data_IF_985486654602
#
_entry.id   IF_985486654602
#
_cell.length_a   1.000
_cell.length_b   1.000
_cell.length_c   1.000
_cell.angle_alpha   90.00
_cell.angle_beta   90.00
_cell.angle_gamma   90.00
#
_symmetry.space_group_name_H-M   'P 1'
#
loop_
_entity.id
_entity.type
_entity.pdbx_description
1 polymer ?
#
# COMPACT_ATOMS: atom_id res chain seq x y z
N UNK A 1 33.74 -18.64 -1.17
CA UNK A 1 33.77 -20.39 -0.90
C UNK A 1 32.65 -20.75 -1.67
N UNK A 2 32.28 -20.57 -2.48
CA UNK A 2 31.23 -21.74 -3.25
C UNK A 2 31.11 -22.97 -2.47
N UNK A 3 30.53 -23.63 -1.38
CA UNK A 3 30.10 -24.88 -1.04
C UNK A 3 29.20 -25.05 -1.73
N UNK A 4 29.16 -26.36 -2.68
CA UNK A 4 28.62 -26.81 -3.69
C UNK A 4 27.35 -27.18 -3.01
N UNK A 5 26.05 -26.56 -3.11
CA UNK A 5 24.65 -27.10 -2.41
C UNK A 5 24.42 -28.23 -2.73
N UNK A 6 24.05 -29.12 -1.48
CA UNK A 6 23.60 -30.79 -1.66
C UNK A 6 22.44 -30.72 -2.95
N UNK A 7 22.37 -31.83 -3.34
CA UNK A 7 21.14 -32.15 -4.39
C UNK A 7 19.73 -32.00 -4.03
N UNK A 8 19.76 -32.61 -3.12
CA UNK A 8 18.22 -32.10 -2.52
C UNK A 8 17.98 -30.67 -2.38
N UNK A 9 18.76 -29.60 -1.71
CA UNK A 9 18.80 -28.36 -1.65
C UNK A 9 18.82 -27.58 -3.12
N UNK A 10 19.15 -28.15 -3.84
CA UNK A 10 19.25 -27.42 -5.08
C UNK A 10 17.92 -27.62 -6.35
N UNK A 11 17.43 -29.36 -6.45
CA UNK A 11 15.97 -29.72 -6.66
C UNK A 11 15.12 -28.39 -5.85
N UNK A 12 14.58 -28.17 -4.78
CA UNK A 12 13.99 -27.48 -4.23
C UNK A 12 14.21 -25.60 -4.29
N UNK A 13 15.51 -25.52 -4.50
CA UNK A 13 15.71 -24.02 -5.12
C UNK A 13 15.25 -23.70 -6.97
N UNK A 14 15.32 -24.89 -7.44
CA UNK A 14 15.47 -24.69 -9.20
C UNK A 14 13.59 -25.04 -9.32
N UNK A 15 13.26 -25.88 -8.07
CA UNK A 15 11.36 -25.58 -8.16
C UNK A 15 10.88 -24.16 -7.84
N UNK A 16 11.62 -23.59 -6.40
CA UNK A 16 11.34 -22.25 -6.07
C UNK A 16 11.34 -21.27 -6.90
N UNK A 17 12.73 -21.23 -7.45
CA UNK A 17 12.91 -20.29 -8.67
C UNK A 17 11.58 -20.19 -9.73
N UNK A 18 11.62 -21.41 -10.37
CA UNK A 18 10.51 -21.45 -11.54
C UNK A 18 9.51 -21.20 -11.00
N UNK A 19 8.89 -21.47 -10.07
CA UNK A 19 7.23 -21.07 -9.57
C UNK A 19 7.22 -19.58 -9.21
N UNK A 20 8.21 -19.25 -8.67
CA UNK A 20 8.32 -17.51 -8.61
C UNK A 20 8.41 -16.60 -9.73
N UNK A 21 9.32 -17.03 -10.57
CA UNK A 21 9.10 -16.92 -11.86
C UNK A 21 7.96 -17.01 -12.61
N UNK A 22 7.02 -17.90 -13.25
CA UNK A 22 5.63 -17.95 -13.42
C UNK A 22 4.26 -17.18 -12.58
N UNK A 23 5.08 -17.17 -11.75
CA UNK A 23 3.87 -16.25 -10.59
C UNK A 23 4.14 -14.75 -11.51
N UNK A 24 5.07 -14.30 -10.99
CA UNK A 24 5.62 -13.09 -12.00
C UNK A 24 4.88 -12.78 -13.75
N UNK A 25 5.09 -14.13 -14.39
CA UNK A 25 4.98 -14.16 -15.51
C UNK A 25 3.38 -13.82 -15.79
N UNK A 26 2.56 -14.86 -14.86
CA UNK A 26 1.25 -14.55 -15.04
C UNK A 26 0.49 -13.62 -14.30
N UNK A 27 1.03 -13.10 -13.23
CA UNK A 27 0.67 -12.08 -12.79
C UNK A 27 0.67 -10.60 -13.70
N UNK A 28 1.54 -10.79 -14.67
CA UNK A 28 1.93 -9.52 -15.47
C UNK A 28 1.26 -10.11 -16.70
N UNK A 29 0.54 -10.83 -17.09
CA UNK A 29 -0.10 -11.54 -18.61
C UNK A 29 -1.28 -10.37 -17.83
N UNK A 30 -1.55 -9.24 -19.38
CA UNK A 30 -3.25 -8.53 -19.36
C UNK A 30 -4.36 -9.69 -19.93
N UNK A 31 -3.53 -10.87 -20.60
CA UNK A 31 -5.43 -10.85 -20.94
C UNK A 31 -6.01 -12.91 -19.64
N UNK A 32 -5.24 -12.16 -18.42
CA UNK A 32 -5.31 -13.36 -16.97
C UNK A 32 -6.26 -12.82 -16.53
N UNK A 33 -7.54 -13.82 -16.68
CA UNK A 33 -8.40 -13.26 -15.58
C UNK A 33 -8.67 -13.56 -14.48
N UNK A 34 -7.53 -14.43 -13.71
CA UNK A 34 -7.75 -14.88 -12.31
C UNK A 34 -5.76 -15.15 -11.56
N UNK A 35 -5.21 -13.48 -12.26
CA UNK A 35 -4.02 -13.15 -12.11
C UNK A 35 -3.81 -13.62 -10.40
N UNK A 36 -4.13 -12.52 -9.98
CA UNK A 36 -3.54 -12.20 -8.24
C UNK A 36 -4.00 -13.96 -7.79
N UNK A 37 -5.05 -14.72 -7.97
CA UNK A 37 -5.69 -15.75 -7.88
C UNK A 37 -3.92 -17.18 -8.15
N UNK A 38 -3.40 -17.14 -9.44
CA UNK A 38 -2.71 -17.98 -9.87
C UNK A 38 -1.15 -17.36 -8.91
N UNK A 39 -1.14 -16.20 -9.10
CA UNK A 39 0.56 -15.73 -8.43
C UNK A 39 0.06 -16.10 -7.13
N UNK A 40 -0.95 -15.99 -6.41
CA UNK A 40 -0.80 -16.45 -4.80
C UNK A 40 -0.42 -17.58 -4.58
N UNK A 41 -1.03 -18.62 -5.62
CA UNK A 41 -0.65 -20.15 -5.61
C UNK A 41 0.82 -20.44 -5.49
N UNK A 42 1.12 -19.81 -6.84
CA UNK A 42 2.47 -19.97 -7.44
C UNK A 42 3.77 -19.69 -6.60
N UNK A 43 3.42 -18.37 -5.52
CA UNK A 43 4.64 -17.83 -4.67
C UNK A 43 4.25 -18.95 -3.09
N UNK A 44 2.97 -19.40 -2.85
CA UNK A 44 2.84 -20.41 -1.70
C UNK A 44 3.74 -21.18 -2.32
N UNK A 45 3.98 -22.07 -3.27
CA UNK A 45 4.94 -22.80 -4.05
C UNK A 45 6.06 -22.32 -3.61
N UNK A 46 6.54 -21.37 -4.28
CA UNK A 46 7.64 -20.71 -4.26
C UNK A 46 7.91 -20.68 -2.66
N UNK A 47 7.58 -20.06 -1.90
CA UNK A 47 7.82 -19.87 -0.48
C UNK A 47 7.98 -21.18 -0.09
N UNK A 48 7.04 -22.30 0.02
CA UNK A 48 7.40 -23.56 0.74
C UNK A 48 8.80 -24.39 -0.25
N UNK A 49 9.39 -24.00 -1.16
CA UNK A 49 10.35 -24.56 -1.57
C UNK A 49 11.56 -23.78 -1.11
N UNK A 50 11.34 -22.79 -1.22
CA UNK A 50 12.89 -21.79 -0.85
C UNK A 50 12.74 -22.31 1.05
N UNK A 51 11.74 -22.17 1.74
CA UNK A 51 11.81 -22.33 2.95
C UNK A 51 12.85 -23.55 3.18
N UNK A 52 12.18 -24.96 2.74
CA UNK A 52 12.46 -26.26 2.76
C UNK A 52 13.62 -26.21 2.63
N UNK A 53 14.29 -25.45 1.30
CA UNK A 53 15.41 -25.73 0.83
C UNK A 53 16.42 -24.97 1.73
N UNK A 54 16.28 -24.03 2.70
CA UNK A 54 16.62 -23.42 3.69
C UNK A 54 17.13 -24.04 5.06
N UNK A 55 16.20 -25.25 5.28
CA UNK A 55 15.71 -26.21 6.77
C UNK A 55 16.61 -27.26 5.93
N UNK A 56 16.61 -28.01 4.90
CA UNK A 56 17.63 -28.60 3.97
C UNK A 56 19.15 -28.29 4.69
N UNK A 57 19.21 -27.32 4.10
CA UNK A 57 20.40 -26.61 3.96
C UNK A 57 21.30 -26.23 5.81
N UNK A 58 19.92 -25.98 6.84
CA UNK A 58 20.43 -25.75 7.82
C UNK A 58 20.62 -27.07 8.56
N UNK A 59 19.92 -28.53 8.25
CA UNK A 59 19.83 -29.74 8.44
C UNK A 59 18.89 -29.78 9.88
N UNK A 60 17.78 -29.21 9.60
CA UNK A 60 16.62 -29.02 10.44
C UNK A 60 15.84 -30.03 9.70
N UNK A 61 14.79 -30.77 10.57
CA UNK A 61 14.13 -32.02 10.19
C UNK A 61 12.78 -31.50 9.91
N UNK A 62 12.19 -31.08 8.80
CA UNK A 62 11.02 -30.69 8.86
C UNK A 62 9.69 -31.02 8.69
N UNK A 63 9.95 -32.20 8.73
CA UNK A 63 8.45 -33.49 8.44
C UNK A 63 8.40 -33.72 10.33
N UNK A 64 6.95 -33.91 9.81
CA UNK A 64 6.24 -34.12 11.12
C UNK A 64 6.36 -35.71 11.82
N UNK A 65 6.51 -35.74 12.85
CA UNK A 65 6.46 -36.79 13.74
C UNK A 65 5.74 -37.55 14.37
N UNK A 66 5.03 -38.70 14.46
CA UNK A 66 4.02 -39.90 15.48
C UNK A 66 4.90 -39.18 16.37
N UNK A 67 3.62 -39.32 17.53
CA UNK A 67 3.75 -39.75 19.21
C UNK A 67 4.83 -41.21 19.30
N UNK A 68 4.98 -41.82 18.41
CA UNK A 68 6.17 -43.10 18.70
C UNK A 68 7.29 -42.68 17.77
N UNK A 69 7.61 -41.24 17.21
CA UNK A 69 8.95 -40.99 16.98
C UNK A 69 8.65 -41.58 15.26
N UNK A 70 7.81 -42.26 15.01
CA UNK A 70 8.05 -42.11 13.38
C UNK A 70 7.75 -41.03 12.70
N UNK A 71 7.93 -40.93 11.43
CA UNK A 71 7.47 -39.74 10.54
C UNK A 71 5.94 -39.95 10.21
N UNK A 72 5.04 -39.12 10.28
CA UNK A 72 3.73 -39.43 9.59
C UNK A 72 3.94 -39.03 8.35
N UNK A 73 3.46 -40.13 7.43
CA UNK A 73 3.28 -40.25 6.15
C UNK A 73 1.39 -40.07 5.46
N UNK A 74 1.66 -39.57 4.85
CA UNK A 74 -0.13 -39.25 3.78
C UNK A 74 0.66 -39.82 2.57
N UNK A 75 -0.19 -40.60 2.06
CA UNK A 75 -0.06 -41.31 0.59
C UNK A 75 1.17 -42.42 0.15
N UNK A 76 1.90 -42.49 1.69
CA UNK A 76 3.17 -42.99 1.28
C UNK A 76 4.19 -42.28 1.43
N UNK A 77 4.14 -40.90 1.51
CA UNK A 77 5.32 -39.74 1.66
C UNK A 77 5.18 -39.15 2.76
N UNK A 78 6.40 -39.05 3.35
CA UNK A 78 6.62 -38.21 4.79
C UNK A 78 5.89 -37.05 4.56
N UNK A 79 5.02 -36.68 5.56
CA UNK A 79 4.44 -35.38 5.53
C UNK A 79 5.54 -34.02 5.93
N UNK A 80 6.01 -33.49 5.26
CA UNK A 80 6.31 -32.29 5.27
C UNK A 80 5.68 -31.10 6.42
N UNK A 81 6.28 -30.31 6.67
CA UNK A 81 5.62 -28.76 7.10
C UNK A 81 5.74 -27.53 5.32
N UNK A 82 3.76 -27.51 6.41
CA UNK A 82 3.30 -26.80 5.14
C UNK A 82 4.09 -25.35 5.70
N UNK A 83 4.38 -23.99 4.64
CA UNK A 83 4.55 -23.34 4.34
C UNK A 83 4.17 -21.88 5.94
N UNK A 84 3.26 -22.48 6.22
CA UNK A 84 2.28 -21.95 7.78
C UNK A 84 3.04 -22.14 9.01
N UNK A 85 3.71 -23.58 9.03
CA UNK A 85 4.91 -23.77 10.33
C UNK A 85 6.13 -23.27 9.98
N UNK A 86 6.60 -23.58 8.25
CA UNK A 86 7.70 -23.08 8.06
C UNK A 86 8.42 -21.96 8.26
N UNK A 87 7.39 -21.20 8.28
CA UNK A 87 7.75 -19.32 8.77
C UNK A 87 7.41 -18.61 9.95
N UNK A 88 6.70 -19.70 10.18
CA UNK A 88 6.77 -19.84 12.13
C UNK A 88 8.41 -20.05 12.64
N UNK A 89 8.82 -20.76 12.63
CA UNK A 89 9.86 -21.30 12.82
C UNK A 89 11.36 -20.58 12.13
N UNK A 90 11.40 -20.21 11.04
CA UNK A 90 12.02 -19.01 10.13
C UNK A 90 12.35 -17.77 10.90
N UNK A 91 10.72 -17.10 11.22
CA UNK A 91 10.66 -15.77 11.19
C UNK A 91 9.84 -15.30 12.55
N UNK A 92 10.07 -14.67 12.68
CA UNK A 92 9.90 -14.51 14.15
C UNK A 92 8.26 -13.46 14.21
N UNK A 93 7.28 -13.44 15.00
CA UNK A 93 6.00 -13.37 15.02
C UNK A 93 5.65 -11.88 14.55
N UNK A 94 6.76 -10.79 15.00
CA UNK A 94 6.65 -9.51 14.30
C UNK A 94 6.58 -9.17 13.01
N UNK A 95 7.85 -10.34 12.20
CA UNK A 95 8.23 -9.91 11.17
C UNK A 95 7.45 -9.41 9.86
N UNK A 96 7.47 -8.21 9.29
CA UNK A 96 6.88 -7.88 8.09
C UNK A 96 6.98 -8.99 7.27
N UNK A 97 7.89 -9.86 6.64
CA UNK A 97 7.88 -11.05 5.78
C UNK A 97 7.06 -11.79 6.00
N UNK A 98 7.14 -12.34 7.57
CA UNK A 98 5.96 -13.39 8.06
C UNK A 98 4.70 -12.88 7.66
N UNK A 99 4.28 -11.58 8.06
CA UNK A 99 3.37 -11.05 8.08
C UNK A 99 2.43 -10.53 6.68
N UNK A 100 3.30 -10.60 5.60
CA UNK A 100 3.21 -10.62 3.83
C UNK A 100 2.70 -12.86 3.63
N UNK A 101 4.04 -12.73 4.47
CA UNK A 101 3.44 -14.60 3.89
C UNK A 101 2.12 -14.79 4.82
N UNK A 102 2.04 -14.89 5.79
CA UNK A 102 0.73 -15.26 6.72
C UNK A 102 -0.66 -14.80 5.56
N UNK A 103 -0.72 -13.41 5.32
CA UNK A 103 -1.99 -12.92 4.63
C UNK A 103 -1.98 -13.79 3.52
N UNK A 104 -0.62 -14.21 2.12
CA UNK A 104 -1.66 -14.71 0.98
C UNK A 104 -1.51 -16.16 1.64
N UNK A 105 -1.24 -16.77 2.75
CA UNK A 105 -1.78 -18.44 3.02
C UNK A 105 -2.96 -18.43 3.13
N UNK A 106 -3.47 -17.09 4.25
CA UNK A 106 -5.21 -16.98 4.49
C UNK A 106 -5.55 -16.77 2.92
N UNK A 107 -5.37 -16.08 2.31
CA UNK A 107 -6.24 -15.32 0.74
C UNK A 107 -5.75 -16.99 0.11
N UNK A 108 -5.14 -17.94 0.32
CA UNK A 108 -5.39 -18.89 -1.02
C UNK A 108 -6.28 -19.74 -0.45
N UNK A 109 -6.74 -20.14 0.77
CA UNK A 109 -8.12 -20.19 1.04
C UNK A 109 -9.67 -20.07 0.45
N UNK A 110 -9.29 -18.99 0.78
CA UNK A 110 -10.53 -17.93 0.19
C UNK A 110 -10.41 -17.58 -1.05
N UNK A 111 -9.59 -17.69 -2.56
CA UNK A 111 -9.40 -17.59 -3.93
C UNK A 111 -9.66 -18.93 -4.33
N UNK A 112 -9.21 -20.09 -3.66
CA UNK A 112 -9.15 -21.60 -4.28
C UNK A 112 -10.37 -21.91 -5.19
N UNK A 113 -11.39 -21.39 -4.45
CA UNK A 113 -13.14 -21.84 -4.48
C UNK A 113 -13.36 -20.20 -5.19
N UNK A 114 -12.86 -19.50 -5.68
CA UNK A 114 -13.97 -17.97 -6.33
C UNK A 114 -13.10 -16.93 -7.39
N UNK A 115 -13.37 -17.15 -8.21
CA UNK A 115 -12.66 -15.66 -9.05
C UNK A 115 -13.15 -14.47 -8.64
N UNK A 116 -11.98 -13.89 -8.35
CA UNK A 116 -12.36 -12.14 -7.61
C UNK A 116 -11.00 -11.45 -7.86
N UNK A 117 -11.18 -11.04 -9.55
CA UNK A 117 -10.77 -9.68 -10.09
C UNK A 117 -10.79 -8.70 -9.41
N UNK A 118 -11.42 -8.32 -8.59
CA UNK A 118 -11.33 -6.78 -7.63
C UNK A 118 -10.21 -7.00 -6.97
N UNK A 119 -9.79 -8.01 -6.42
CA UNK A 119 -8.47 -8.30 -5.31
C UNK A 119 -7.20 -7.51 -6.13
N UNK A 120 -7.50 -7.54 -7.47
CA UNK A 120 -5.98 -7.80 -8.29
C UNK A 120 -5.68 -5.68 -8.17
N UNK A 121 -6.18 -5.55 -7.11
CA UNK A 121 -6.22 -3.67 -7.33
C UNK A 121 -5.75 -3.39 -5.73
N UNK A 122 -6.33 -4.80 -4.72
CA UNK A 122 -6.39 -4.01 -3.28
C UNK A 122 -4.99 -4.83 -2.95
N UNK A 123 -4.31 -5.53 -3.84
CA UNK A 123 -3.24 -6.51 -3.26
C UNK A 123 -1.68 -6.22 -3.88
N UNK A 124 -1.42 -5.63 -4.64
CA UNK A 124 -0.43 -5.01 -5.42
C UNK A 124 0.01 -4.74 -4.55
N UNK A 125 0.18 -3.83 -3.46
CA UNK A 125 1.72 -3.71 -2.83
C UNK A 125 1.73 -5.02 -2.03
N UNK A 126 1.29 -5.64 -1.79
CA UNK A 126 1.49 -6.66 -0.96
C UNK A 126 1.89 -8.13 -1.34
N UNK A 127 1.50 -7.69 -2.88
CA UNK A 127 2.18 -8.40 -3.84
C UNK A 127 3.59 -8.65 -4.72
N UNK A 128 3.97 -6.82 -4.64
CA UNK A 128 5.19 -6.59 -5.12
C UNK A 128 5.88 -7.09 -3.50
N UNK A 129 5.90 -6.67 -2.73
CA UNK A 129 6.56 -7.07 -1.37
C UNK A 129 7.12 -8.43 -1.47
N UNK A 130 5.72 -9.29 -1.45
CA UNK A 130 6.08 -10.82 -1.39
C UNK A 130 7.29 -11.29 -2.57
N UNK A 131 7.55 -10.74 -3.45
CA UNK A 131 8.32 -11.20 -4.33
C UNK A 131 9.89 -10.70 -4.09
N UNK A 132 9.61 -8.92 -3.71
CA UNK A 132 10.66 -8.59 -3.38
C UNK A 132 11.57 -8.96 -2.04
N UNK A 133 10.38 -9.54 -1.52
CA UNK A 133 11.15 -9.94 0.08
C UNK A 133 11.51 -11.67 -0.44
N UNK A 134 11.16 -12.40 -1.57
CA UNK A 134 11.68 -13.51 -1.59
C UNK A 134 13.15 -13.98 -2.37
N UNK A 135 13.08 -12.82 -3.06
CA UNK A 135 14.40 -12.44 -4.06
C UNK A 135 15.78 -12.08 -2.83
N UNK A 136 15.67 -10.79 -2.53
CA UNK A 136 16.57 -10.64 -1.21
C UNK A 136 16.41 -11.24 -0.37
N UNK A 137 15.71 -12.81 0.08
CA UNK A 137 15.97 -13.56 1.17
C UNK A 137 16.69 -15.00 0.26
N UNK A 138 16.43 -14.89 -1.33
CA UNK A 138 16.85 -15.80 -1.64
C UNK A 138 18.78 -15.60 -1.95
N UNK A 139 18.64 -14.17 -2.45
CA UNK A 139 20.05 -14.00 -2.77
C UNK A 139 20.79 -14.03 -0.88
N UNK A 140 20.25 -13.65 -0.01
CA UNK A 140 20.53 -13.50 1.08
C UNK A 140 21.01 -15.20 1.87
N UNK A 141 20.05 -15.97 1.33
CA UNK A 141 20.71 -17.18 1.77
C UNK A 141 21.60 -18.10 1.43
N UNK A 142 21.23 -17.90 -0.28
CA UNK A 142 22.29 -18.95 -1.59
C UNK A 142 23.22 -18.03 -2.49
N UNK A 143 22.99 -16.73 -2.19
CA UNK A 143 23.43 -16.25 -2.89
C UNK A 143 23.04 -15.45 -4.40
N UNK A 144 23.73 -14.06 -5.02
CA UNK A 144 23.24 -13.70 -5.98
C UNK A 144 23.29 -14.59 -7.14
N UNK A 145 24.01 -15.11 -7.61
CA UNK A 145 23.69 -15.96 -8.43
C UNK A 145 21.88 -17.50 -8.60
N UNK A 146 21.34 -17.10 -7.70
CA UNK A 146 20.38 -17.71 -7.69
C UNK A 146 19.03 -16.44 -7.44
N UNK A 147 19.45 -15.17 -7.93
CA UNK A 147 18.14 -14.20 -8.37
C UNK A 147 17.25 -14.32 -9.46
N UNK A 148 15.91 -14.03 -9.58
CA UNK A 148 15.25 -14.45 -10.14
C UNK A 148 14.91 -14.64 -11.12
N UNK A 149 15.73 -13.29 -12.09
CA UNK A 149 16.03 -12.60 -13.16
C UNK A 149 16.59 -11.21 -13.54
N UNK A 150 17.79 -11.13 -13.93
CA UNK A 150 18.51 -10.06 -14.34
C UNK A 150 17.92 -9.02 -15.05
N UNK A 151 16.28 -9.27 -15.86
CA UNK A 151 15.74 -7.97 -16.64
C UNK A 151 14.29 -8.24 -15.70
N UNK A 152 14.02 -7.00 -14.80
CA UNK A 152 13.02 -6.37 -14.27
C UNK A 152 12.70 -5.56 -15.76
N UNK A 153 11.54 -6.07 -16.73
CA UNK A 153 10.52 -4.95 -17.26
C UNK A 153 9.47 -4.43 -16.35
N UNK A 154 9.13 -3.20 -16.30
CA UNK A 154 8.05 -2.45 -16.20
C UNK A 154 6.36 -2.79 -17.13
N UNK A 155 5.87 -3.40 -16.66
CA UNK A 155 4.70 -3.89 -17.41
C UNK A 155 4.46 -1.86 -18.56
N UNK A 156 4.42 -1.93 -19.25
CA UNK A 156 3.61 -1.04 -20.02
C UNK A 156 2.36 -0.90 -19.38
N UNK A 157 1.88 0.62 -18.63
CA UNK A 157 0.69 0.74 -18.07
C UNK A 157 -0.44 1.52 -19.32
N UNK A 158 -1.17 0.35 -19.93
CA UNK A 158 -2.33 0.96 -20.78
C UNK A 158 -3.53 1.81 -19.74
N UNK A 159 -3.26 1.91 -18.56
CA UNK A 159 -4.29 2.86 -18.02
C UNK A 159 -4.05 4.53 -17.71
N UNK A 160 -5.34 5.01 -19.40
CA UNK A 160 -5.45 6.34 -19.23
C UNK A 160 -6.66 6.46 -17.85
N UNK A 161 -6.78 6.54 -16.86
CA UNK A 161 -7.48 6.76 -15.75
C UNK A 161 -9.20 5.86 -15.95
N UNK A 162 -8.71 4.74 -15.42
CA UNK A 162 -10.38 3.76 -15.42
C UNK A 162 -10.64 4.00 -13.88
N UNK A 163 -11.43 5.50 -14.34
CA UNK A 163 -12.80 5.48 -13.03
C UNK A 163 -13.69 4.73 -13.45
N UNK A 164 -13.41 4.04 -14.21
CA UNK A 164 -14.82 2.86 -14.27
C UNK A 164 -14.27 1.50 -12.59
N UNK A 165 -14.55 2.08 -11.71
CA UNK A 165 -15.07 0.91 -11.00
C UNK A 165 -16.04 -0.08 -10.88
N UNK A 166 -15.79 -1.35 -11.31
CA UNK A 166 -16.52 -2.70 -11.72
C UNK A 166 -17.12 -2.47 -10.52
N UNK A 167 -18.58 -2.97 -10.74
CA UNK A 167 -19.25 -3.69 -9.78
C UNK A 167 -18.95 -4.74 -8.90
N UNK A 168 -18.16 -4.47 -7.61
CA UNK A 168 -18.02 -5.46 -6.95
C UNK A 168 -18.77 -6.38 -6.56
N UNK A 169 -18.28 -8.01 -6.43
CA UNK A 169 -19.57 -9.14 -6.02
C UNK A 169 -19.70 -8.96 -4.48
N UNK A 170 -20.78 -9.43 -4.19
CA UNK A 170 -20.36 -9.92 -2.36
C UNK A 170 -19.47 -10.46 -1.95
N UNK A 171 -19.15 -11.85 -2.76
CA UNK A 171 -17.83 -12.22 -2.16
C UNK A 171 -16.56 -11.37 -2.53
N UNK A 172 -16.24 -11.02 -3.83
CA UNK A 172 -15.29 -9.78 -3.58
C UNK A 172 -15.22 -8.84 -2.44
N UNK A 173 -16.42 -8.47 -2.07
CA UNK A 173 -16.47 -7.65 -0.93
C UNK A 173 -16.24 -8.12 0.08
N UNK A 174 -16.32 -9.78 0.73
CA UNK A 174 -16.40 -10.39 1.98
C UNK A 174 -14.42 -10.55 1.80
N UNK A 175 -13.64 -10.76 0.84
CA UNK A 175 -12.05 -10.82 0.64
C UNK A 175 -12.05 -9.49 1.11
N UNK A 176 -11.90 -8.58 0.41
CA UNK A 176 -11.81 -7.10 0.42
C UNK A 176 -11.37 -6.69 2.01
N UNK A 177 -12.69 -6.96 2.90
CA UNK A 177 -13.33 -6.40 3.84
C UNK A 177 -11.92 -7.64 4.70
N UNK A 178 -12.15 -8.85 4.57
CA UNK A 178 -11.10 -9.94 5.21
C UNK A 178 -9.59 -9.35 4.85
N UNK A 179 -8.84 -8.58 3.96
CA UNK A 179 -8.23 -8.18 3.75
C UNK A 179 -7.96 -6.86 4.90
N UNK A 180 -9.11 -5.69 4.94
CA UNK A 180 -8.91 -4.70 5.62
C UNK A 180 -8.62 -5.23 7.00
N UNK A 181 -9.43 -6.20 7.48
CA UNK A 181 -9.22 -6.60 8.77
C UNK A 181 -8.03 -7.27 9.31
N UNK A 182 -7.45 -7.70 8.38
CA UNK A 182 -5.99 -8.59 8.68
C UNK A 182 -5.21 -7.10 8.89
N UNK A 183 -5.18 -6.27 7.98
CA UNK A 183 -4.51 -4.74 8.09
C UNK A 183 -4.69 -4.25 9.59
N UNK A 184 -5.82 -4.08 10.26
CA UNK A 184 -6.34 -3.46 11.26
C UNK A 184 -5.48 -3.92 12.74
N UNK A 185 -5.37 -5.86 12.18
CA UNK A 185 -4.71 -6.53 13.28
C UNK A 185 -3.16 -6.60 13.67
N UNK A 186 -2.40 -5.61 12.77
CA UNK A 186 -0.97 -5.02 12.44
C UNK A 186 -0.61 -4.38 13.46
N UNK A 187 0.22 -4.26 13.94
CA UNK A 187 1.21 -3.17 15.21
C UNK A 187 1.47 -1.89 13.80
N UNK A 188 1.73 -0.99 13.90
CA UNK A 188 1.72 0.14 12.64
C UNK A 188 2.87 0.20 12.17
N UNK A 189 4.11 -0.37 12.86
CA UNK A 189 4.85 0.03 12.18
C UNK A 189 5.69 -1.21 11.57
N UNK A 190 4.19 -2.63 11.46
CA UNK A 190 4.81 -3.64 10.51
C UNK A 190 3.67 -2.92 8.86
N UNK A 191 2.49 -2.29 9.52
CA UNK A 191 1.54 -1.94 8.26
C UNK A 191 2.15 -1.15 7.62
N UNK A 192 2.84 0.27 8.37
CA UNK A 192 3.93 0.75 6.96
C UNK A 192 5.35 0.27 6.68
N UNK A 193 5.64 -1.08 6.89
CA UNK A 193 6.47 -1.64 6.65
C UNK A 193 6.44 -1.70 4.73
N UNK A 194 8.03 -1.45 3.84
CA UNK A 194 7.66 -1.95 2.72
C UNK A 194 7.94 -3.53 2.45
N UNK A 195 8.22 -4.01 3.40
CA UNK A 195 8.62 -5.87 3.36
C UNK A 195 7.17 -6.52 3.80
N UNK A 196 6.16 -5.85 4.38
CA UNK A 196 4.54 -5.84 4.67
C UNK A 196 3.65 -5.66 3.15
N UNK A 197 3.92 -4.35 2.73
CA UNK A 197 3.06 -3.76 1.69
C UNK A 197 4.01 -2.83 0.52
N UNK A 198 4.72 -3.04 -0.20
CA UNK A 198 5.49 -2.05 -1.45
C UNK A 198 4.44 -0.90 -1.49
N UNK A 199 5.09 0.35 -1.77
CA UNK A 199 4.26 1.33 -1.74
C UNK A 199 4.90 2.10 -2.68
N UNK A 200 4.85 2.78 -4.10
CA UNK A 200 6.17 3.58 -4.90
C UNK A 200 5.28 4.44 -5.45
N UNK A 201 5.86 5.53 -5.67
CA UNK A 201 4.95 6.72 -6.69
C UNK A 201 6.13 6.43 -7.98
N UNK A 202 4.84 6.68 -9.36
CA UNK A 202 5.64 6.88 -10.77
C UNK A 202 5.65 8.49 -10.85
N UNK A 203 6.81 9.08 -10.85
CA UNK A 203 6.80 10.85 -10.86
C UNK A 203 7.19 10.98 -12.26
N UNK A 204 6.49 11.49 -12.47
CA UNK A 204 6.83 11.89 -14.17
C UNK A 204 8.13 13.32 -14.25
N UNK A 205 9.40 12.96 -14.67
CA UNK A 205 10.03 13.71 -14.54
C UNK A 205 9.84 14.94 -15.60
N UNK A 206 9.73 15.93 -15.38
CA UNK A 206 9.23 17.69 -16.25
C UNK A 206 11.09 18.53 -15.79
N UNK A 207 11.29 18.11 -17.09
CA UNK A 207 12.59 18.68 -17.57
C UNK A 207 12.84 18.77 -18.81
N UNK A 208 13.34 20.39 -19.28
CA UNK A 208 13.89 20.25 -20.52
C UNK A 208 15.09 19.71 -21.23
N UNK A 209 16.08 19.45 -20.20
CA UNK A 209 17.38 18.88 -20.60
C UNK A 209 17.51 17.28 -20.61
N UNK A 210 17.23 16.34 -22.01
CA UNK A 210 17.05 15.81 -22.65
C UNK A 210 18.48 15.22 -22.18
N UNK A 211 19.60 14.51 -20.98
CA UNK A 211 20.91 13.66 -21.31
C UNK A 211 20.39 12.12 -22.17
N UNK A 212 20.89 12.17 -22.80
CA UNK A 212 21.28 10.68 -23.59
C UNK A 212 21.32 9.89 -23.16
N UNK A 213 22.01 9.38 -21.64
CA UNK A 213 21.71 8.61 -20.77
C UNK A 213 20.16 8.46 -19.68
N UNK A 214 19.30 9.32 -19.90
CA UNK A 214 18.16 9.54 -18.94
C UNK A 214 17.18 7.87 -19.18
N UNK A 215 17.30 6.88 -18.47
CA UNK A 215 16.65 5.86 -18.08
C UNK A 215 14.93 6.29 -18.09
N UNK A 216 14.40 5.65 -18.78
CA UNK A 216 12.91 6.03 -19.31
C UNK A 216 12.35 5.91 -17.94
N UNK A 217 12.31 4.75 -16.97
CA UNK A 217 11.82 4.57 -15.93
C UNK A 217 13.22 4.62 -14.76
N UNK A 218 13.13 5.47 -13.32
CA UNK A 218 14.51 5.30 -12.68
C UNK A 218 13.91 5.15 -11.21
N UNK A 219 14.40 3.84 -10.72
CA UNK A 219 14.42 3.93 -9.35
C UNK A 219 14.93 4.59 -8.05
N UNK A 220 14.42 5.51 -7.47
CA UNK A 220 15.02 6.39 -6.37
C UNK A 220 14.80 5.45 -5.05
N UNK A 221 16.04 4.79 -4.60
CA UNK A 221 15.85 4.25 -3.56
C UNK A 221 15.57 5.01 -2.50
N UNK A 222 14.88 4.97 -1.68
CA UNK A 222 14.29 5.95 -0.71
C UNK A 222 15.80 5.41 0.79
N UNK A 223 16.55 6.84 0.48
CA UNK A 223 17.90 6.64 1.39
C UNK A 223 18.06 8.00 2.59
N UNK A 224 17.64 7.08 3.99
CA UNK A 224 17.13 7.95 4.87
C UNK A 224 18.68 8.81 5.51
N UNK A 225 19.70 8.54 5.15
CA UNK A 225 21.46 8.53 5.38
C UNK A 225 21.54 9.99 4.20
N UNK A 226 20.76 10.56 3.59
CA UNK A 226 20.89 11.75 2.68
C UNK A 226 19.71 12.48 2.32
N UNK A 227 19.34 12.88 3.09
CA UNK A 227 17.50 13.90 3.49
C UNK A 227 17.51 14.91 2.19
N UNK A 228 18.55 15.48 1.92
CA UNK A 228 18.70 16.69 1.17
C UNK A 228 18.43 16.06 -0.54
N UNK A 229 19.14 14.73 -1.11
CA UNK A 229 18.23 14.42 -2.16
C UNK A 229 16.93 13.90 -2.57
N UNK A 230 16.47 13.53 -0.95
CA UNK A 230 14.66 12.94 -0.41
C UNK A 230 14.02 14.29 -0.48
N UNK A 231 14.36 15.22 -0.14
CA UNK A 231 13.35 16.30 0.29
C UNK A 231 12.93 17.19 -1.52
N UNK A 232 13.37 16.67 -2.51
CA UNK A 232 12.68 17.27 -3.53
C UNK A 232 11.64 15.77 -4.01
N UNK A 233 12.26 14.72 -3.56
CA UNK A 233 10.80 13.89 -3.90
C UNK A 233 9.52 14.06 -3.22
N UNK A 234 10.09 14.37 -1.71
CA UNK A 234 8.81 14.80 -0.84
C UNK A 234 7.49 15.62 -1.07
N UNK A 235 8.65 17.15 -2.23
CA UNK A 235 7.74 17.68 -2.20
C UNK A 235 6.71 17.37 -3.54
N UNK A 236 7.60 16.43 -4.54
CA UNK A 236 6.32 15.82 -5.20
C UNK A 236 5.34 15.10 -5.05
N UNK A 237 6.02 14.36 -4.10
CA UNK A 237 5.21 13.19 -3.35
C UNK A 237 3.93 14.06 -2.66
N UNK A 238 4.11 15.16 -1.69
CA UNK A 238 3.10 16.18 -1.12
C UNK A 238 2.32 16.65 -2.37
N UNK A 239 3.11 17.52 -3.19
CA UNK A 239 2.40 17.89 -4.80
C UNK A 239 1.13 16.70 -5.57
N UNK A 240 1.84 15.49 -4.97
CA UNK A 240 0.77 14.39 -5.61
C UNK A 240 -0.49 13.88 -4.44
N UNK A 241 0.19 13.88 -3.55
CA UNK A 241 -0.80 13.75 -2.51
C UNK A 241 -2.04 15.32 -2.10
N UNK A 242 -1.63 15.90 -2.44
CA UNK A 242 -2.44 17.19 -2.71
C UNK A 242 -3.59 17.46 -3.75
N UNK A 243 -2.89 16.95 -4.94
CA UNK A 243 -4.01 16.75 -6.28
C UNK A 243 -4.84 15.61 -5.84
N UNK A 244 -4.39 14.49 -5.59
CA UNK A 244 -5.62 12.80 -5.07
C UNK A 244 -6.53 13.11 -4.26
N UNK A 245 -6.50 14.27 -3.51
CA UNK A 245 -7.47 15.29 -2.82
C UNK A 245 -8.33 16.48 -3.19
N UNK A 246 -9.07 16.02 -4.73
CA UNK A 246 -9.58 17.69 -4.88
C UNK A 246 -11.22 16.65 -4.02
N UNK A 247 -11.57 16.74 -2.89
CA UNK A 247 -12.70 17.11 -1.88
C UNK A 247 -12.25 18.69 -1.68
N UNK A 248 -12.91 19.24 -2.73
CA UNK A 248 -12.90 20.60 -2.68
C UNK A 248 -13.61 21.54 -1.08
N UNK A 249 -13.85 20.49 -0.14
CA UNK A 249 -14.53 21.25 1.12
C UNK A 249 -13.60 20.72 2.55
N UNK A 250 -12.40 20.30 1.74
CA UNK A 250 -11.56 19.15 3.49
C UNK A 250 -10.82 20.29 4.09
N UNK A 251 -10.56 21.81 3.72
CA UNK A 251 -10.43 22.69 4.57
C UNK A 251 -11.15 24.17 4.69
N UNK A 252 -12.19 24.00 4.37
CA UNK A 252 -13.62 24.69 4.56
C UNK A 252 -14.42 24.57 6.01
N UNK A 253 -14.61 25.51 6.29
CA UNK A 253 -15.58 25.38 7.95
C UNK A 253 -16.72 25.83 7.40
N UNK A 254 -17.78 24.84 7.71
CA UNK A 254 -19.18 25.48 8.11
C UNK A 254 -18.81 27.18 9.29
N UNK A 255 -20.39 27.71 8.94
CA UNK A 255 -20.49 28.81 10.37
C UNK A 255 -20.28 28.09 11.53
N UNK A 256 -20.37 26.82 11.65
CA UNK A 256 -20.98 26.34 13.00
C UNK A 256 -19.60 25.82 13.62
N UNK A 257 -18.38 25.11 12.81
CA UNK A 257 -17.16 24.64 13.05
C UNK A 257 -16.38 26.08 13.09
N UNK A 258 -17.13 27.16 12.59
CA UNK A 258 -15.68 28.35 13.27
C UNK A 258 -16.13 28.45 14.47
N UNK A 259 -17.43 28.74 15.18
CA UNK A 259 -17.78 28.56 16.39
C UNK A 259 -17.03 27.93 17.46
N UNK A 260 -16.83 26.53 16.63
CA UNK A 260 -16.23 25.44 17.45
C UNK A 260 -14.64 25.33 17.55
N UNK A 261 -13.80 26.03 16.43
CA UNK A 261 -12.60 26.36 16.59
C UNK A 261 -12.36 27.77 17.75
N UNK A 262 -13.48 28.67 17.47
CA UNK A 262 -13.28 29.62 18.73
C UNK A 262 -13.53 29.45 20.03
N UNK A 263 -14.39 28.20 20.07
CA UNK A 263 -14.57 27.32 21.63
C UNK A 263 -13.61 26.65 21.78
N UNK A 264 -12.67 26.08 21.14
CA UNK A 264 -11.61 25.32 21.55
C UNK A 264 -10.24 26.31 22.01
N UNK A 265 -10.14 27.67 21.40
CA UNK A 265 -9.41 28.78 21.64
C UNK A 265 -10.02 29.37 22.91
N UNK A 266 -10.73 29.02 23.45
CA UNK A 266 -11.95 29.83 24.46
C UNK A 266 -12.72 30.48 24.54
N UNK A 267 -13.02 31.02 23.23
CA UNK A 267 -13.98 32.55 23.23
C UNK A 267 -14.91 31.42 22.70
N UNK A 268 -16.32 31.54 23.56
CA UNK A 268 -17.45 31.43 23.40
C UNK A 268 -18.24 32.23 22.93
N UNK A 269 -18.75 31.94 21.00
CA UNK A 269 -19.11 33.18 20.33
C UNK A 269 -20.72 32.41 19.79
N UNK A 270 -21.88 33.21 19.37
CA UNK A 270 -23.19 33.06 18.62
C UNK A 270 -23.06 32.89 17.21
N UNK A 271 -23.80 32.16 16.39
CA UNK A 271 -24.21 32.55 14.88
C UNK A 271 -24.64 33.77 14.69
N UNK A 272 -25.11 34.63 15.84
CA UNK A 272 -25.49 36.07 15.61
C UNK A 272 -24.32 36.88 15.14
N UNK A 273 -23.30 36.75 16.36
CA UNK A 273 -21.94 37.29 16.33
C UNK A 273 -20.96 36.66 15.21
N UNK A 274 -21.02 35.31 14.76
CA UNK A 274 -20.37 35.47 13.39
C UNK A 274 -21.06 36.02 12.23
N UNK A 275 -22.10 36.35 11.99
CA UNK A 275 -23.08 36.96 11.28
C UNK A 275 -22.63 38.61 11.14
N UNK A 276 -22.53 38.86 12.14
CA UNK A 276 -22.56 40.26 12.25
C UNK A 276 -20.79 40.63 11.53
N UNK A 277 -20.02 39.60 11.98
CA UNK A 277 -18.33 39.85 11.88
C UNK A 277 -18.34 39.50 10.38
N UNK A 278 -18.68 38.52 9.39
CA UNK A 278 -18.88 38.44 7.92
C UNK A 278 -19.31 40.14 7.50
N UNK A 279 -20.37 40.37 7.96
CA UNK A 279 -21.29 41.41 7.34
C UNK A 279 -19.94 42.89 7.72
N UNK A 280 -19.78 42.96 9.27
CA UNK A 280 -18.59 43.69 9.07
C UNK A 280 -17.73 43.93 8.52
N UNK A 281 -16.66 42.46 8.08
CA UNK A 281 -15.58 42.73 6.97
C UNK A 281 -15.78 42.56 6.01
N UNK A 282 -17.22 42.62 5.69
CA UNK A 282 -17.88 42.34 3.81
C UNK A 282 -16.92 41.12 3.18
N UNK A 283 -16.62 39.81 4.32
CA UNK A 283 -16.25 38.77 3.62
C UNK A 283 -16.85 37.58 2.85
N UNK A 284 -18.42 37.87 2.53
CA UNK A 284 -19.05 37.69 1.64
C UNK A 284 -20.08 38.37 1.80
N UNK A 285 -20.71 38.11 0.03
CA UNK A 285 -21.70 39.20 -0.20
C UNK A 285 -23.00 38.80 0.44
N UNK A 286 -23.79 40.24 0.60
CA UNK A 286 -25.78 39.71 1.38
C UNK A 286 -26.18 39.02 -0.01
N UNK A 287 -27.41 37.87 0.85
CA UNK A 287 -27.99 36.86 -0.19
C UNK A 287 -28.86 37.96 -1.04
N UNK A 288 -29.01 38.80 -1.24
CA UNK A 288 -29.79 39.97 -2.10
C UNK A 288 -28.92 40.33 -3.22
N UNK A 289 -27.77 39.80 -3.50
CA UNK A 289 -26.48 40.17 -4.70
C UNK A 289 -26.76 39.07 -5.72
N UNK A 290 -26.81 39.73 -6.66
CA UNK A 290 -26.80 38.69 -8.51
C UNK A 290 -25.17 38.27 -8.63
N UNK A 291 -24.32 38.18 -7.58
CA UNK A 291 -23.01 37.69 -7.89
C UNK A 291 -23.07 36.84 -6.40
N UNK A 292 -23.38 35.81 -6.31
CA UNK A 292 -23.23 35.19 -5.14
C UNK A 292 -21.69 34.39 -4.68
N UNK A 293 -20.75 34.23 -5.90
CA UNK A 293 -19.42 34.37 -6.16
C UNK A 293 -18.33 34.93 -5.38
N UNK A 294 -18.73 36.10 -5.23
CA UNK A 294 -18.18 37.29 -4.96
C UNK A 294 -17.63 37.53 -3.54
N UNK A 295 -17.04 36.21 -3.20
CA UNK A 295 -16.55 36.35 -1.77
C UNK A 295 -14.70 36.47 -1.85
N UNK A 296 -14.32 36.90 -0.29
CA UNK A 296 -13.26 37.41 -0.06
C UNK A 296 -12.50 36.03 0.05
N UNK A 297 -11.66 35.48 -1.41
CA UNK A 297 -11.00 34.38 -1.38
C UNK A 297 -10.41 34.19 -0.35
N UNK A 298 -9.56 34.71 0.32
CA UNK A 298 -8.09 34.17 1.59
C UNK A 298 -9.77 33.87 3.01
N UNK A 299 -10.55 34.30 3.03
CA UNK A 299 -11.22 33.99 4.28
C UNK A 299 -13.11 33.38 3.58
N UNK A 300 -13.36 33.21 2.69
CA UNK A 300 -14.84 32.77 2.50
C UNK A 300 -14.73 31.89 0.59
N UNK A 301 -15.27 30.62 0.98
CA UNK A 301 -15.86 30.26 -0.75
C UNK A 301 -16.71 29.75 -0.71
N UNK A 302 -17.86 30.30 -2.00
CA UNK A 302 -19.01 29.91 -2.11
C UNK A 302 -19.08 28.38 -2.92
N UNK A 303 -19.54 27.74 -1.62
CA UNK A 303 -20.25 26.21 -2.76
C UNK A 303 -21.30 26.20 -3.07
N UNK A 304 -20.78 25.86 -4.23
CA UNK A 304 -21.89 26.19 -5.58
C UNK A 304 -22.48 24.95 -5.63
N UNK A 305 -22.34 23.21 -5.57
CA UNK A 305 -23.40 22.59 -5.04
C UNK A 305 -24.09 22.87 -3.81
N UNK A 306 -23.94 23.45 -2.83
CA UNK A 306 -25.02 23.15 -1.59
C UNK A 306 -24.98 24.43 -1.79
N UNK A 307 -25.20 25.76 -2.07
CA UNK A 307 -25.70 26.86 -2.27
C UNK A 307 -25.72 27.58 -1.11
N UNK A 308 -24.55 27.30 -0.04
CA UNK A 308 -23.65 27.66 0.68
C UNK A 308 -22.51 28.26 0.76
N UNK A 309 -21.69 29.10 1.85
CA UNK A 309 -20.30 29.87 1.91
C UNK A 309 -19.87 29.01 3.11
N UNK A 310 -18.78 28.57 2.78
CA UNK A 310 -17.38 27.72 3.36
C UNK A 310 -16.05 29.25 4.23
N UNK A 311 -16.03 28.62 5.10
CA UNK A 311 -14.78 29.72 5.43
C UNK A 311 -13.53 29.25 5.62
N UNK A 312 -12.41 29.55 5.68
CA UNK A 312 -11.06 29.10 5.56
C UNK A 312 -10.81 29.36 7.23
N UNK A 313 -9.77 28.85 7.61
CA UNK A 313 -8.95 28.85 9.02
C UNK A 313 -8.54 30.54 9.02
N UNK A 314 -7.72 31.09 7.73
CA UNK A 314 -7.60 32.19 8.33
C UNK A 314 -8.34 33.26 8.72
N UNK A 315 -9.84 32.99 7.95
CA UNK A 315 -10.88 33.72 8.71
C UNK A 315 -11.10 33.62 10.33
N UNK A 316 -10.65 32.40 11.30
CA UNK A 316 -10.85 32.07 12.32
C UNK A 316 -9.53 32.86 13.12
N UNK A 317 -8.47 32.61 12.11
CA UNK A 317 -7.40 33.29 13.01
C UNK A 317 -7.82 34.87 13.45
N UNK A 318 -8.00 35.63 11.70
CA UNK A 318 -8.52 37.18 11.59
C UNK A 318 -9.08 37.27 12.75
N UNK A 319 -10.52 37.03 12.74
CA UNK A 319 -11.57 37.03 14.01
C UNK A 319 -10.85 36.84 16.07
N UNK A 320 -9.78 35.86 15.59
CA UNK A 320 -8.90 35.90 17.04
C UNK A 320 -8.06 37.54 16.79
N UNK A 321 -7.50 38.09 15.82
CA UNK A 321 -6.44 38.60 16.21
C UNK A 321 -7.31 40.14 16.18
N UNK A 322 -8.35 40.08 15.50
CA UNK A 322 -9.07 41.47 15.34
C UNK A 322 -9.98 41.94 16.79
N UNK A 323 -10.75 40.86 16.81
CA UNK A 323 -12.11 40.60 18.05
C UNK A 323 -11.85 40.26 18.94
N UNK A 324 -11.07 39.04 19.08
CA UNK A 324 -10.69 38.83 20.67
C UNK A 324 -9.32 38.67 21.11
N UNK A 325 -8.44 39.13 20.49
CA UNK A 325 -7.05 39.38 21.68
C UNK A 325 -7.05 40.86 21.84
N UNK A 326 -8.31 41.71 22.43
CA UNK A 326 -8.21 42.84 22.94
C UNK A 326 -8.37 42.90 24.32
#
# INVERSE_FOLDING_TARGET
MNRRLPRNVKELLDKSIDSATQAISTYNDPRSSFRTGNFTVLMIIAWTAITHAYLEYKKVNYFYKEKNGRYKRIDGDKMAWELSRSVKEIFDTGDPIRKNIELFIKLRNKIEHRNLPALDKELIGESQALVLNFEDWLIEKFGEQYALIDTLFVPIQLSRSLKRTLPVSKDETSVINFVKDYRGLLEAEVENSQQYSFKAYLIPKIGNHRSSSDLAIEFVKYDSDNPQEMEKYDEAIIAIKEKQVPVANINFLKPSMVLEKLKEEGYIKTMSWHTDMWHKYKVRPTNDTKNRSSCKSEYCVYDKPHNDYLYTDAWVQYLIEKELNK
#
